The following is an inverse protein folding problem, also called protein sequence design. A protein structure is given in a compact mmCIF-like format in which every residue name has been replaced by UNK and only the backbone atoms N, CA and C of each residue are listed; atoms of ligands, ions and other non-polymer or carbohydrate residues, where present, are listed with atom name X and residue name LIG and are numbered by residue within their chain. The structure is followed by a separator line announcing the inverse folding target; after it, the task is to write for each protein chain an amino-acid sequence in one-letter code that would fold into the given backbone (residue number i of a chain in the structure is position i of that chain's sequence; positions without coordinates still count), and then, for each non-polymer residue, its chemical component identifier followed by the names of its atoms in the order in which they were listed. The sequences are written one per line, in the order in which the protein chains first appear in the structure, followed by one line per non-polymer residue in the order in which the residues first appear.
data_IF_478411573201
#
_entry.id   IF_478411573201
#
_cell.length_a   1.000
_cell.length_b   1.000
_cell.length_c   1.000
_cell.angle_alpha   90.00
_cell.angle_beta   90.00
_cell.angle_gamma   90.00
#
_symmetry.space_group_name_H-M   'P 1'
#
loop_
_entity.id
_entity.type
_entity.pdbx_description
1 polymer ?
#
# COMPACT_ATOMS: atom_id res chain seq x y z
N UNK A 1 30.16 -11.87 75.48
CA UNK A 1 29.41 -10.76 74.78
C UNK A 1 29.72 -9.36 74.25
N UNK A 2 30.97 -8.88 74.44
CA UNK A 2 31.56 -7.87 74.41
C UNK A 2 32.63 -7.95 72.74
N UNK A 3 33.26 -9.09 72.34
CA UNK A 3 33.64 -9.52 71.24
C UNK A 3 32.71 -10.32 70.08
N UNK A 4 31.44 -10.34 70.17
CA UNK A 4 30.37 -10.19 69.33
C UNK A 4 30.10 -8.81 68.67
N UNK A 5 30.04 -8.02 69.74
CA UNK A 5 29.98 -6.35 69.52
C UNK A 5 31.37 -6.17 68.31
N UNK A 6 32.32 -6.16 68.88
CA UNK A 6 33.12 -5.79 67.84
C UNK A 6 33.37 -6.59 66.92
N UNK A 7 33.25 -7.64 66.41
CA UNK A 7 32.88 -8.53 64.92
C UNK A 7 31.89 -8.13 64.74
N UNK A 8 31.14 -7.82 65.10
CA UNK A 8 30.04 -7.26 63.88
C UNK A 8 30.21 -5.59 63.67
N UNK A 9 31.05 -5.12 64.10
CA UNK A 9 31.48 -3.61 63.85
C UNK A 9 32.41 -3.75 63.04
N UNK A 10 33.34 -4.93 63.53
CA UNK A 10 34.71 -5.14 62.48
C UNK A 10 33.72 -6.11 60.89
N UNK A 11 32.60 -6.69 60.61
CA UNK A 11 32.31 -7.24 59.81
C UNK A 11 31.65 -5.65 59.22
N UNK A 12 30.85 -4.86 60.11
CA UNK A 12 30.15 -3.63 59.29
C UNK A 12 31.03 -2.86 58.70
N UNK A 13 32.54 -2.95 59.25
CA UNK A 13 33.30 -1.94 58.69
C UNK A 13 33.76 -2.48 56.93
N UNK A 14 33.95 -3.95 57.45
CA UNK A 14 34.12 -4.56 55.83
C UNK A 14 33.44 -4.68 55.02
N UNK A 15 32.12 -4.63 55.30
CA UNK A 15 31.05 -4.57 54.56
C UNK A 15 31.02 -3.03 53.75
N UNK A 16 31.28 -2.21 54.08
CA UNK A 16 31.12 -0.64 53.85
C UNK A 16 32.48 -0.66 52.88
N UNK A 17 33.88 -1.15 53.18
CA UNK A 17 34.90 -0.95 52.25
C UNK A 17 34.91 -2.03 51.28
N UNK A 18 34.05 -2.68 51.50
CA UNK A 18 33.96 -4.02 50.18
C UNK A 18 32.40 -4.43 50.00
N UNK A 19 31.99 -3.66 49.55
CA UNK A 19 30.11 -3.40 48.95
C UNK A 19 29.90 -5.01 48.70
N UNK A 20 28.97 -5.92 48.81
CA UNK A 20 29.13 -6.89 48.26
C UNK A 20 28.71 -7.02 46.91
N UNK A 21 29.53 -6.84 46.04
CA UNK A 21 29.23 -7.51 44.41
C UNK A 21 27.69 -7.61 43.94
N UNK A 22 27.51 -8.96 44.51
CA UNK A 22 26.11 -9.92 44.39
C UNK A 22 25.21 -8.51 44.52
N UNK A 23 24.70 -7.20 44.88
CA UNK A 23 23.89 -6.53 44.87
C UNK A 23 23.87 -4.91 44.26
N UNK A 24 25.25 -4.44 43.54
CA UNK A 24 25.43 -3.46 42.81
C UNK A 24 24.72 -3.12 41.41
N UNK A 25 22.99 -4.12 41.43
CA UNK A 25 22.44 -3.91 40.44
C UNK A 25 20.82 -4.47 40.69
N UNK A 26 20.60 -4.48 42.04
CA UNK A 26 18.96 -4.15 42.08
C UNK A 26 18.30 -2.45 42.11
N UNK A 27 18.93 -1.72 41.90
CA UNK A 27 18.16 -0.73 41.10
C UNK A 27 17.55 -1.10 39.85
N UNK A 28 16.85 -1.39 40.01
CA UNK A 28 15.70 -1.96 38.95
C UNK A 28 16.33 -1.15 37.78
N UNK A 29 16.79 -0.98 36.27
CA UNK A 29 16.66 -0.37 35.39
C UNK A 29 15.65 -0.34 34.38
N UNK A 30 15.12 0.80 35.04
CA UNK A 30 14.05 1.36 34.17
C UNK A 30 13.94 1.58 33.11
N UNK A 31 14.92 1.85 32.38
CA UNK A 31 15.28 2.17 30.84
C UNK A 31 16.12 0.81 30.53
N UNK A 32 15.81 0.14 29.59
CA UNK A 32 16.78 -0.68 28.81
C UNK A 32 17.67 -0.07 28.64
N UNK A 33 19.13 -0.16 27.71
CA UNK A 33 20.04 0.21 27.13
C UNK A 33 19.65 0.63 25.98
N UNK A 34 18.53 0.03 25.12
CA UNK A 34 18.75 0.30 23.58
C UNK A 34 17.68 1.70 24.17
N UNK A 35 16.68 1.77 25.26
CA UNK A 35 16.06 2.42 24.57
C UNK A 35 16.71 4.20 25.36
N UNK A 36 17.66 4.10 26.29
CA UNK A 36 18.74 5.16 26.46
C UNK A 36 19.71 5.44 25.25
N UNK A 37 20.38 4.34 24.28
CA UNK A 37 20.20 4.70 23.14
C UNK A 37 19.78 5.40 22.11
N UNK A 38 18.54 5.05 21.96
CA UNK A 38 17.40 5.42 20.96
C UNK A 38 16.92 7.07 21.10
N UNK A 39 16.76 7.24 22.86
CA UNK A 39 17.17 9.06 23.19
C UNK A 39 18.24 9.63 23.36
N UNK A 40 18.74 9.44 23.19
CA UNK A 40 20.43 9.32 23.01
C UNK A 40 20.48 10.17 21.54
N UNK A 41 20.21 9.32 20.63
CA UNK A 41 20.26 9.28 19.45
C UNK A 41 19.26 10.34 19.22
N UNK A 42 18.41 10.34 19.38
CA UNK A 42 17.01 11.55 19.50
C UNK A 42 17.29 12.88 19.69
N UNK A 43 18.78 13.05 20.54
CA UNK A 43 18.75 14.33 21.00
C UNK A 43 20.05 15.01 19.95
N UNK A 44 20.61 14.24 19.18
CA UNK A 44 21.67 14.00 18.06
C UNK A 44 20.66 14.02 16.45
N UNK A 45 19.76 14.47 16.75
CA UNK A 45 19.13 14.54 15.42
C UNK A 45 19.35 15.83 14.60
N UNK A 46 19.65 16.15 13.82
CA UNK A 46 20.31 17.54 13.01
C UNK A 46 18.62 17.64 12.38
N UNK A 47 18.32 19.16 12.45
CA UNK A 47 17.37 20.04 11.81
C UNK A 47 17.23 19.97 10.49
N UNK A 48 15.63 20.05 9.87
CA UNK A 48 15.64 19.47 8.10
C UNK A 48 16.22 20.49 7.23
N UNK A 49 16.68 21.81 8.12
CA UNK A 49 17.46 22.33 6.87
C UNK A 49 19.18 22.47 7.08
N UNK A 50 19.40 21.62 7.74
CA UNK A 50 20.90 21.06 8.04
C UNK A 50 21.39 19.64 7.13
N UNK A 51 20.10 19.11 6.42
CA UNK A 51 19.91 17.95 5.78
C UNK A 51 20.53 18.47 4.46
N UNK A 52 21.40 17.52 3.70
CA UNK A 52 21.78 18.25 1.95
C UNK A 52 20.44 17.99 1.26
N UNK A 53 20.23 18.57 0.09
CA UNK A 53 19.21 18.96 -0.28
C UNK A 53 18.84 17.04 -1.27
N UNK A 54 19.69 16.14 -1.49
CA UNK A 54 18.98 15.38 -2.52
C UNK A 54 18.82 14.26 -1.25
N UNK A 55 18.71 14.50 0.19
CA UNK A 55 18.45 13.30 1.17
C UNK A 55 16.79 14.04 1.44
N UNK A 56 17.10 15.13 1.76
CA UNK A 56 15.68 16.04 2.11
C UNK A 56 14.55 15.46 0.72
N UNK A 57 15.30 15.75 -0.43
CA UNK A 57 13.93 15.03 -1.47
C UNK A 57 13.76 13.65 -1.18
N UNK A 58 14.75 12.95 -1.18
CA UNK A 58 14.26 11.52 -1.42
C UNK A 58 13.59 11.10 -0.16
N UNK A 59 13.73 11.62 1.17
CA UNK A 59 12.41 12.18 2.38
C UNK A 59 10.77 12.27 1.77
N UNK A 60 11.22 13.99 1.73
CA UNK A 60 9.88 14.18 0.54
C UNK A 60 9.06 12.97 -0.41
N UNK A 61 9.94 12.74 -1.25
CA UNK A 61 9.27 11.54 -1.94
C UNK A 61 8.75 10.50 -1.89
N UNK A 62 9.31 10.16 -0.92
CA UNK A 62 8.52 8.66 -0.04
C UNK A 62 7.33 9.15 0.42
N UNK A 63 7.52 10.41 1.35
CA UNK A 63 6.64 10.72 2.17
C UNK A 63 5.24 11.32 1.39
N UNK A 64 5.61 11.67 0.16
CA UNK A 64 4.60 12.50 -0.85
C UNK A 64 3.66 11.25 -1.57
N UNK A 65 4.29 10.05 -1.20
CA UNK A 65 3.71 8.83 -2.07
C UNK A 65 2.61 8.41 -1.24
N UNK A 66 3.27 7.96 -0.15
CA UNK A 66 2.62 7.10 1.15
C UNK A 66 1.28 8.01 1.41
N UNK A 67 1.77 9.43 2.12
CA UNK A 67 0.59 10.49 2.36
C UNK A 67 -0.32 11.09 1.34
N UNK A 68 -0.16 11.01 0.28
CA UNK A 68 -0.80 11.88 -1.02
C UNK A 68 -0.98 11.06 -1.91
N UNK A 69 -0.24 10.38 -2.44
CA UNK A 69 -0.33 10.07 -3.74
C UNK A 69 -1.04 8.28 -3.50
N UNK A 70 -1.21 7.63 -2.44
CA UNK A 70 -1.70 6.32 -2.11
C UNK A 70 -3.08 7.06 -1.14
N UNK A 71 -3.61 7.71 -1.13
CA UNK A 71 -4.61 8.64 -0.43
C UNK A 71 -5.85 9.19 -1.79
N UNK A 72 -5.02 9.43 -2.73
CA UNK A 72 -5.64 10.06 -3.79
C UNK A 72 -6.29 9.02 -4.40
N UNK A 73 -7.52 9.14 -4.96
CA UNK A 73 -8.59 8.48 -5.33
C UNK A 73 -8.12 7.99 -6.72
N UNK A 74 -8.25 6.57 -6.79
CA UNK A 74 -7.45 5.91 -7.91
C UNK A 74 -7.97 6.30 -9.28
N UNK A 75 -8.05 7.29 -9.80
CA UNK A 75 -8.35 7.84 -11.56
C UNK A 75 -8.86 6.44 -11.93
N UNK A 76 -7.98 5.52 -12.33
CA UNK A 76 -8.29 4.87 -13.05
C UNK A 76 -9.64 3.88 -12.56
N UNK A 77 -10.01 3.81 -11.32
CA UNK A 77 -11.22 3.22 -10.92
C UNK A 77 -13.04 3.90 -11.56
N UNK A 78 -12.64 4.85 -12.22
CA UNK A 78 -14.09 5.24 -13.15
C UNK A 78 -13.40 4.95 -14.37
N UNK A 79 -12.69 4.31 -14.65
CA UNK A 79 -12.38 3.88 -16.11
C UNK A 79 -13.70 3.29 -17.00
N UNK A 80 -13.73 1.76 -15.94
CA UNK A 80 -14.74 0.89 -16.40
C UNK A 80 -16.04 1.88 -16.87
N UNK A 81 -16.59 2.57 -15.71
CA UNK A 81 -17.67 3.71 -15.67
C UNK A 81 -18.03 4.72 -17.08
N UNK A 82 -16.44 4.96 -17.79
CA UNK A 82 -16.03 5.83 -18.66
C UNK A 82 -16.85 5.06 -19.65
N UNK A 83 -15.82 3.58 -20.03
CA UNK A 83 -15.80 3.32 -20.71
C UNK A 83 -17.55 2.14 -21.39
N UNK A 84 -18.32 2.31 -20.41
CA UNK A 84 -19.51 1.74 -20.08
C UNK A 84 -21.03 3.08 -20.69
N UNK A 85 -20.74 4.29 -20.28
CA UNK A 85 -21.09 5.36 -20.75
C UNK A 85 -20.51 5.66 -21.96
N UNK A 86 -19.66 5.76 -22.83
CA UNK A 86 -19.16 6.37 -24.23
C UNK A 86 -19.39 4.92 -25.20
N UNK A 87 -19.49 3.95 -24.31
CA UNK A 87 -20.64 2.98 -25.19
C UNK A 87 -21.76 2.84 -25.61
N UNK A 88 -22.40 3.58 -24.47
CA UNK A 88 -24.13 3.46 -24.18
C UNK A 88 -24.64 5.29 -25.21
N UNK A 89 -23.67 5.79 -25.14
CA UNK A 89 -23.92 7.34 -26.26
C UNK A 89 -23.81 6.82 -27.60
N UNK A 90 -22.66 5.98 -27.67
CA UNK A 90 -22.48 5.34 -29.50
C UNK A 90 -23.76 4.65 -30.01
N UNK A 91 -23.86 3.64 -29.39
CA UNK A 91 -24.94 2.95 -29.33
C UNK A 91 -26.58 3.65 -29.22
N UNK A 92 -26.98 4.38 -28.73
CA UNK A 92 -28.20 5.63 -28.58
C UNK A 92 -28.16 6.43 -30.09
N UNK A 93 -26.84 6.89 -30.26
CA UNK A 93 -26.68 7.77 -31.47
C UNK A 93 -26.76 6.81 -32.67
N UNK A 94 -26.17 5.26 -33.07
CA UNK A 94 -26.13 4.46 -33.67
C UNK A 94 -27.73 4.26 -33.80
N UNK A 95 -28.22 4.05 -33.01
CA UNK A 95 -29.96 3.17 -32.62
C UNK A 95 -30.91 4.36 -33.14
N UNK A 96 -30.72 5.71 -32.82
CA UNK A 96 -31.66 6.62 -33.18
C UNK A 96 -30.97 7.39 -35.12
N UNK A 97 -29.76 7.56 -35.00
CA UNK A 97 -29.66 7.74 -36.65
C UNK A 97 -30.26 6.37 -37.73
N UNK A 98 -30.11 4.75 -37.14
CA UNK A 98 -30.55 3.66 -37.47
C UNK A 98 -32.05 4.15 -37.80
N UNK A 99 -32.79 4.78 -36.81
CA UNK A 99 -34.12 4.60 -36.67
C UNK A 99 -35.15 5.97 -37.76
N UNK A 100 -33.96 6.91 -37.96
CA UNK A 100 -34.56 7.63 -39.13
C UNK A 100 -34.08 7.59 -39.84
N UNK A 101 -33.34 6.53 -40.49
CA UNK A 101 -33.11 5.76 -41.49
C UNK A 101 -34.22 4.99 -41.98
N UNK A 102 -34.23 3.61 -40.95
CA UNK A 102 -34.73 2.70 -41.44
C UNK A 102 -36.69 2.73 -41.55
N UNK A 103 -37.13 3.46 -41.71
CA UNK A 103 -38.62 3.51 -41.77
C UNK A 103 -39.22 2.59 -43.38
N UNK A 104 -38.24 2.24 -43.58
CA UNK A 104 -38.84 0.95 -44.35
C UNK A 104 -38.24 -0.91 -43.93
N UNK A 105 -38.94 -1.32 -42.70
CA UNK A 105 -39.56 -2.25 -43.08
C UNK A 105 -38.41 -3.68 -43.34
N UNK A 106 -37.27 -4.08 -43.33
CA UNK A 106 -36.62 -4.54 -43.64
C UNK A 106 -35.30 -5.35 -42.98
N UNK A 107 -34.81 -6.19 -41.83
CA UNK A 107 -34.15 -7.09 -41.09
C UNK A 107 -33.58 -6.98 -39.92
N UNK A 108 -34.15 -7.77 -38.93
CA UNK A 108 -34.02 -8.18 -37.76
C UNK A 108 -32.76 -8.53 -37.69
N UNK A 109 -31.93 -8.68 -38.41
CA UNK A 109 -30.67 -9.85 -38.73
C UNK A 109 -29.51 -8.97 -39.55
N UNK A 110 -29.18 -7.82 -40.07
CA UNK A 110 -28.67 -6.84 -40.44
C UNK A 110 -28.26 -5.75 -38.85
N UNK A 111 -29.02 -6.07 -38.11
CA UNK A 111 -28.89 -5.13 -36.89
C UNK A 111 -27.70 -5.56 -35.85
N UNK A 112 -26.98 -6.76 -36.15
CA UNK A 112 -26.09 -7.42 -35.21
C UNK A 112 -24.65 -6.79 -35.95
N UNK A 113 -24.69 -6.59 -36.88
CA UNK A 113 -23.34 -5.78 -37.50
C UNK A 113 -23.14 -4.67 -37.68
N UNK A 114 -23.94 -3.67 -37.33
CA UNK A 114 -23.39 -2.29 -37.45
C UNK A 114 -23.54 -1.66 -35.79
N UNK A 115 -24.00 -2.45 -34.90
CA UNK A 115 -23.20 -2.21 -33.12
C UNK A 115 -22.26 -2.74 -32.36
N UNK A 116 -21.61 -1.21 -32.63
CA UNK A 116 -19.93 -1.90 -32.21
C UNK A 116 -20.31 -2.58 -31.30
N UNK A 117 -18.50 -3.30 -30.79
CA UNK A 117 -18.88 -4.52 -29.78
C UNK A 117 -18.48 -3.45 -28.48
N UNK A 118 -19.15 -4.30 -27.21
CA UNK A 118 -19.12 -3.97 -26.00
C UNK A 118 -17.61 -3.59 -26.14
N UNK A 119 -16.70 -2.64 -25.20
CA UNK A 119 -14.91 -2.56 -25.48
C UNK A 119 -14.99 -3.28 -24.00
N UNK A 120 -15.44 -3.22 -22.76
CA UNK A 120 -15.78 -3.80 -21.99
C UNK A 120 -15.14 -5.97 -21.87
N UNK A 121 -16.29 -5.86 -22.93
CA UNK A 121 -16.68 -7.72 -23.62
C UNK A 121 -15.13 -8.10 -24.24
N UNK A 122 -14.74 -7.22 -25.13
CA UNK A 122 -13.74 -7.22 -25.99
C UNK A 122 -12.21 -7.43 -24.94
N UNK A 123 -12.38 -6.28 -24.12
CA UNK A 123 -11.38 -6.42 -22.98
C UNK A 123 -11.32 -8.19 -22.47
N UNK A 124 -12.27 -8.33 -21.91
CA UNK A 124 -12.33 -10.04 -21.36
C UNK A 124 -11.90 -10.90 -22.39
N UNK A 125 -12.76 -11.15 -23.15
CA UNK A 125 -12.53 -11.95 -24.25
C UNK A 125 -10.99 -12.01 -24.33
N UNK A 126 -10.38 -10.73 -24.82
CA UNK A 126 -8.70 -10.76 -24.73
C UNK A 126 -8.27 -11.62 -23.92
N UNK A 127 -8.56 -11.27 -22.80
CA UNK A 127 -7.78 -11.68 -21.05
C UNK A 127 -8.06 -13.01 -21.63
N UNK A 128 -9.48 -13.88 -21.22
CA UNK A 128 -9.52 -15.39 -21.55
C UNK A 128 -8.66 -15.71 -22.98
N UNK A 129 -8.61 -14.99 -24.27
CA UNK A 129 -7.93 -15.92 -24.47
C UNK A 129 -6.59 -16.05 -24.39
N UNK A 130 -5.40 -14.96 -24.26
CA UNK A 130 -4.92 -14.58 -23.51
C UNK A 130 -4.08 -15.77 -22.42
N UNK A 131 -5.62 -16.05 -21.48
CA UNK A 131 -5.11 -16.94 -20.37
C UNK A 131 -5.14 -18.26 -20.82
N UNK A 132 -6.10 -18.79 -22.18
CA UNK A 132 -6.42 -19.95 -22.73
C UNK A 132 -5.02 -20.65 -23.54
N UNK A 133 -4.06 -19.26 -24.31
CA UNK A 133 -3.17 -19.77 -24.93
C UNK A 133 -1.92 -19.43 -24.06
N UNK A 134 -1.39 -19.28 -23.68
CA UNK A 134 -0.25 -18.50 -22.53
C UNK A 134 -0.08 -20.26 -22.37
N UNK A 135 0.83 -20.67 -22.89
CA UNK A 135 1.47 -22.55 -22.45
C UNK A 135 2.00 -22.31 -20.60
N UNK A 136 1.71 -23.14 -20.46
CA UNK A 136 1.13 -23.09 -19.11
C UNK A 136 2.63 -23.50 -17.99
N UNK A 137 3.97 -22.64 -18.76
CA UNK A 137 5.49 -22.41 -18.43
C UNK A 137 6.17 -21.55 -17.55
N UNK A 138 5.32 -20.41 -17.82
CA UNK A 138 5.25 -19.01 -16.86
C UNK A 138 4.09 -18.06 -17.34
N UNK A 139 3.15 -18.70 -16.12
CA UNK A 139 2.60 -17.32 -15.77
C UNK A 139 3.06 -16.41 -14.68
N UNK A 140 4.12 -15.86 -15.19
CA UNK A 140 4.56 -14.30 -14.77
C UNK A 140 3.71 -13.63 -14.29
N UNK A 141 3.46 -13.01 -13.25
CA UNK A 141 2.37 -12.22 -12.74
C UNK A 141 2.33 -10.91 -14.04
N UNK A 142 1.07 -11.73 -14.73
CA UNK A 142 0.67 -10.57 -16.35
C UNK A 142 0.25 -9.59 -15.59
N UNK A 143 1.10 -8.62 -14.87
CA UNK A 143 0.90 -6.99 -14.85
C UNK A 143 -0.43 -6.64 -15.17
N UNK A 144 -0.81 -6.52 -16.20
CA UNK A 144 -2.04 -6.13 -17.31
C UNK A 144 -3.51 -6.66 -16.41
N UNK A 145 -3.36 -7.75 -16.72
CA UNK A 145 -4.51 -8.85 -16.19
C UNK A 145 -4.63 -8.54 -14.86
N UNK A 146 -3.20 -8.36 -13.89
CA UNK A 146 -3.73 -7.91 -12.21
C UNK A 146 -3.94 -6.65 -11.75
N UNK A 147 -3.58 -5.46 -13.05
CA UNK A 147 -4.28 -4.02 -13.02
C UNK A 147 -5.61 -3.94 -13.38
N UNK A 148 -6.06 -4.59 -14.38
CA UNK A 148 -7.72 -4.59 -14.70
C UNK A 148 -8.26 -5.34 -13.44
N UNK A 149 -7.84 -6.83 -13.36
CA UNK A 149 -8.89 -6.93 -11.83
C UNK A 149 -9.02 -6.21 -10.49
N UNK A 150 -7.64 -5.40 -10.63
CA UNK A 150 -7.84 -4.62 -9.29
C UNK A 150 -8.89 -3.42 -9.94
N UNK A 151 -8.79 -2.71 -10.65
CA UNK A 151 -9.83 -1.80 -11.32
C UNK A 151 -11.09 -2.68 -11.26
N UNK A 152 -11.29 -3.45 -11.83
CA UNK A 152 -12.79 -3.75 -11.92
C UNK A 152 -13.19 -4.49 -10.38
N UNK A 153 -12.44 -4.67 -9.41
CA UNK A 153 -13.34 -5.00 -8.18
C UNK A 153 -13.27 -3.79 -7.85
N UNK A 154 -12.54 -2.64 -7.67
CA UNK A 154 -13.34 -1.50 -6.79
C UNK A 154 -14.16 -0.54 -7.34
N UNK A 155 -14.77 -1.30 -8.70
CA UNK A 155 -16.03 -1.13 -9.45
C UNK A 155 -16.98 -1.95 -8.81
N UNK A 156 -17.72 -1.79 -7.34
CA UNK A 156 -18.99 -1.71 -6.71
C UNK A 156 -19.96 -1.38 -7.86
N UNK A 157 -20.62 -1.79 -8.56
CA UNK A 157 -22.07 -1.51 -8.75
C UNK A 157 -23.09 -1.61 -7.56
N UNK A 158 -23.60 -0.17 -7.05
CA UNK A 158 -24.43 -0.10 -6.21
C UNK A 158 -25.52 0.81 -6.82
#
# INVERSE_FOLDING_TARGET
KNMLKMAKVLFGLNLVDHPPTHNRGTWRKLVSSQRKKAIMACFRMAPLHSVPRHRAMNMFLRAYRELWLEAEEDIRARLIEQLCEEYQEINDQEVTTIKEENETETETLTLTMTIKPDPLRQLLQCLNRAATTAQVFSITEDIVYLSYSTIMSKVTFF
#
